data_IF_397622120208
#
_entry.id   IF_397622120208
#
_cell.length_a   1.000
_cell.length_b   1.000
_cell.length_c   1.000
_cell.angle_alpha   90.00
_cell.angle_beta   90.00
_cell.angle_gamma   90.00
#
_symmetry.space_group_name_H-M   'P 1'
#
loop_
_entity.id
_entity.type
_entity.pdbx_description
1 polymer ?
#
# COMPACT_ATOMS: atom_id res chain seq x y z
N UNK A 1 38.44 47.40 2.78
CA UNK A 1 36.84 47.51 2.15
C UNK A 1 36.93 45.32 1.40
N UNK A 2 37.32 44.95 2.61
CA UNK A 2 36.95 43.09 2.29
C UNK A 2 36.50 42.64 3.23
N UNK A 3 35.32 43.04 4.67
CA UNK A 3 34.70 42.69 5.09
C UNK A 3 33.26 42.40 4.65
N UNK A 4 32.88 43.55 3.98
CA UNK A 4 31.54 43.74 3.51
C UNK A 4 31.29 42.57 2.36
N UNK A 5 32.42 42.73 1.59
CA UNK A 5 32.32 41.98 0.20
C UNK A 5 32.25 40.18 0.60
N UNK A 6 32.96 39.78 2.00
CA UNK A 6 32.92 38.37 2.55
C UNK A 6 31.79 38.35 2.82
N UNK A 7 30.45 39.18 3.35
CA UNK A 7 29.17 38.96 4.74
C UNK A 7 28.32 38.70 3.40
N UNK A 8 28.30 39.46 2.14
CA UNK A 8 27.63 39.59 0.89
C UNK A 8 27.16 38.08 -0.09
N UNK A 9 28.70 37.74 0.26
CA UNK A 9 28.90 36.28 -0.73
C UNK A 9 28.50 34.97 0.49
N UNK A 10 29.09 35.32 1.61
CA UNK A 10 28.27 34.00 2.29
C UNK A 10 26.74 34.18 2.79
N UNK A 11 26.14 35.26 2.48
CA UNK A 11 24.72 35.51 2.50
C UNK A 11 24.10 34.68 1.05
N UNK A 12 24.33 35.44 0.43
CA UNK A 12 23.94 34.90 -1.08
C UNK A 12 24.10 33.30 -1.35
N UNK A 13 25.16 32.71 -0.24
CA UNK A 13 25.33 31.86 -0.44
C UNK A 13 24.42 30.50 0.38
N UNK A 14 24.02 30.93 1.72
CA UNK A 14 22.99 30.54 2.61
C UNK A 14 21.80 30.82 1.83
N UNK A 15 21.83 32.01 1.09
CA UNK A 15 19.80 32.06 0.67
C UNK A 15 20.19 30.92 -0.59
N UNK A 16 21.23 31.14 -1.68
CA UNK A 16 21.30 29.72 -2.34
C UNK A 16 21.35 28.43 -1.73
N UNK A 17 21.07 28.12 -0.68
CA UNK A 17 21.66 26.67 -0.33
C UNK A 17 20.03 26.06 0.63
N UNK A 18 19.50 27.20 1.04
CA UNK A 18 17.94 27.01 1.45
C UNK A 18 16.75 26.97 0.01
N UNK A 19 17.24 27.68 -0.80
CA UNK A 19 16.67 27.62 -2.12
C UNK A 19 16.30 25.99 -2.69
N UNK A 20 17.87 25.79 -2.94
CA UNK A 20 18.21 24.18 -3.10
C UNK A 20 17.44 23.16 -2.38
N UNK A 21 17.50 23.39 -1.38
CA UNK A 21 17.03 22.27 -0.52
C UNK A 21 15.21 22.43 -1.09
N UNK A 22 14.74 21.39 -1.93
CA UNK A 22 13.86 20.94 -2.46
C UNK A 22 12.91 20.05 -0.97
N UNK A 23 11.84 20.62 -0.22
CA UNK A 23 11.20 19.48 0.32
C UNK A 23 11.06 18.29 -0.58
N UNK A 24 11.64 17.29 0.31
CA UNK A 24 11.95 16.06 0.03
C UNK A 24 10.47 15.50 0.92
N UNK A 25 9.69 15.56 -0.21
CA UNK A 25 8.01 14.85 0.45
C UNK A 25 8.33 13.11 0.09
N UNK A 26 8.71 12.69 1.46
CA UNK A 26 8.70 11.45 1.84
C UNK A 26 7.26 11.20 1.92
N UNK A 27 7.50 9.63 1.28
CA UNK A 27 6.09 8.85 0.89
C UNK A 27 5.69 8.57 2.66
N UNK A 28 4.77 8.84 2.92
CA UNK A 28 3.92 8.23 3.91
C UNK A 28 2.51 7.21 3.43
N UNK A 29 2.31 6.17 4.20
CA UNK A 29 1.28 5.00 4.14
C UNK A 29 0.30 5.44 5.69
N UNK A 30 -0.78 6.10 4.95
CA UNK A 30 -1.51 6.00 6.18
C UNK A 30 -2.76 5.10 6.26
N UNK A 31 -2.57 4.19 7.32
CA UNK A 31 -3.04 2.55 7.13
C UNK A 31 -4.46 3.11 7.31
N UNK A 32 -5.92 2.68 7.38
CA UNK A 32 -6.94 2.28 7.55
C UNK A 32 -7.19 0.55 8.15
N UNK A 33 -6.65 -0.17 7.04
CA UNK A 33 -6.84 -1.58 7.45
C UNK A 33 -5.74 -2.20 6.94
N UNK A 34 -4.76 -3.11 7.84
CA UNK A 34 -3.68 -3.22 6.92
C UNK A 34 -3.96 -4.74 6.91
N UNK A 35 -4.86 -5.68 7.14
CA UNK A 35 -4.99 -7.13 7.17
C UNK A 35 -6.21 -6.86 5.97
N UNK A 36 -5.96 -8.61 5.36
CA UNK A 36 -7.20 -8.87 4.43
C UNK A 36 -7.22 -10.29 5.39
N UNK A 37 -8.46 -10.30 5.45
CA UNK A 37 -9.73 -11.60 5.75
C UNK A 37 -10.75 -12.19 5.08
N UNK A 38 -10.45 -13.25 5.17
CA UNK A 38 -11.66 -14.12 4.27
C UNK A 38 -12.79 -14.82 5.61
N UNK A 39 -13.91 -14.08 6.07
CA UNK A 39 -14.89 -14.11 6.85
C UNK A 39 -15.42 -15.79 6.81
N UNK A 40 -15.46 -16.36 7.89
CA UNK A 40 -15.38 -18.20 7.66
C UNK A 40 -16.28 -18.65 7.63
N UNK A 41 -17.48 -18.20 6.40
CA UNK A 41 -18.29 -18.49 6.09
C UNK A 41 -17.93 -19.33 4.24
N UNK A 42 -16.48 -18.88 4.37
CA UNK A 42 -16.09 -19.19 2.84
C UNK A 42 -15.21 -20.49 2.28
N UNK A 43 -15.06 -20.73 3.59
CA UNK A 43 -13.55 -21.83 3.23
C UNK A 43 -13.86 -23.44 4.20
N UNK A 44 -15.38 -24.26 3.33
CA UNK A 44 -16.06 -25.39 3.58
C UNK A 44 -15.93 -26.11 2.22
N UNK A 45 -14.76 -26.61 1.62
CA UNK A 45 -14.75 -27.38 0.34
C UNK A 45 -13.48 -27.67 0.13
N UNK A 46 -13.53 -28.90 -1.07
CA UNK A 46 -12.05 -28.82 -1.99
C UNK A 46 -12.65 -28.22 -3.31
N UNK A 47 -11.32 -27.29 -4.05
CA UNK A 47 -11.65 -26.77 -5.12
C UNK A 47 -12.46 -25.38 -4.94
N UNK A 48 -12.44 -24.71 -4.09
CA UNK A 48 -13.43 -23.52 -4.08
C UNK A 48 -12.50 -22.39 -4.39
N UNK A 49 -12.66 -20.95 -5.00
CA UNK A 49 -11.88 -20.27 -4.51
C UNK A 49 -12.83 -18.95 -4.25
N UNK A 50 -12.06 -18.78 -2.65
CA UNK A 50 -12.46 -17.42 -2.29
C UNK A 50 -12.17 -15.98 -2.97
N UNK A 51 -12.70 -14.85 -2.98
CA UNK A 51 -12.28 -13.73 -3.32
C UNK A 51 -12.40 -12.57 -2.49
N UNK A 52 -11.79 -12.27 -2.07
CA UNK A 52 -11.40 -10.70 -1.03
C UNK A 52 -11.44 -9.49 -2.49
N UNK A 53 -12.57 -8.79 -3.25
CA UNK A 53 -12.28 -8.38 -4.40
C UNK A 53 -12.17 -6.77 -3.47
N UNK A 54 -11.58 -5.75 -4.25
CA UNK A 54 -11.65 -4.27 -3.67
C UNK A 54 -12.91 -3.75 -3.79
N UNK A 55 -13.20 -3.10 -2.69
CA UNK A 55 -14.08 -1.85 -3.29
C UNK A 55 -14.65 -0.85 -1.84
N UNK A 56 -14.84 0.21 -1.85
CA UNK A 56 -14.92 1.63 -0.76
C UNK A 56 -15.60 1.01 0.05
N UNK A 57 -16.34 -0.21 0.34
CA UNK A 57 -17.36 -0.57 1.73
C UNK A 57 -16.66 -1.82 1.98
N UNK A 58 -15.93 -2.05 1.35
CA UNK A 58 -15.42 -3.31 1.83
C UNK A 58 -14.44 -4.00 3.36
N UNK A 59 -14.68 -3.97 3.84
CA UNK A 59 -13.44 -4.21 5.12
C UNK A 59 -12.43 -5.28 5.23
N UNK A 60 -13.01 -5.90 4.53
CA UNK A 60 -11.98 -7.69 4.28
C UNK A 60 -10.61 -7.55 3.57
N UNK A 61 -10.50 -6.27 2.58
CA UNK A 61 -9.36 -5.91 2.04
C UNK A 61 -8.24 -4.93 3.09
N UNK A 62 -7.38 -4.80 2.20
CA UNK A 62 -6.37 -3.71 3.22
C UNK A 62 -6.77 -2.53 2.44
N UNK A 63 -6.56 -1.29 3.00
CA UNK A 63 -7.35 -0.25 2.90
C UNK A 63 -6.41 0.84 3.21
N UNK A 64 -5.58 1.62 2.68
CA UNK A 64 -4.87 2.79 2.95
C UNK A 64 -5.05 4.14 1.92
N UNK A 65 -4.18 5.10 2.60
CA UNK A 65 -3.95 6.28 1.71
C UNK A 65 -2.23 6.59 1.51
N UNK A 66 -1.87 7.52 0.74
CA UNK A 66 -0.65 7.82 0.83
C UNK A 66 -0.78 9.12 0.57
N UNK A 67 0.40 9.72 1.32
CA UNK A 67 0.80 11.10 1.45
C UNK A 67 2.30 11.18 0.52
N UNK A 68 2.35 12.71 0.36
CA UNK A 68 3.64 13.00 -0.62
C UNK A 68 3.24 14.17 -1.23
N UNK A 69 4.06 13.76 -2.34
CA UNK A 69 4.54 15.32 -3.23
C UNK A 69 3.10 15.54 -4.14
N UNK A 70 2.46 16.32 -4.10
CA UNK A 70 1.11 16.39 -4.88
C UNK A 70 1.03 16.34 -6.12
N UNK A 71 0.30 16.01 -6.64
CA UNK A 71 0.15 15.71 -8.56
C UNK A 71 1.03 14.82 -8.78
N UNK A 72 2.01 14.18 -8.09
CA UNK A 72 2.94 12.89 -8.56
C UNK A 72 2.04 11.79 -8.43
N UNK A 73 2.85 10.66 -8.94
CA UNK A 73 2.33 9.23 -9.31
C UNK A 73 2.80 8.32 -8.58
N UNK A 74 2.31 7.10 -8.21
CA UNK A 74 2.99 6.09 -6.89
C UNK A 74 2.61 4.90 -8.11
N UNK A 75 3.34 3.79 -7.51
CA UNK A 75 3.17 2.34 -7.99
C UNK A 75 2.96 2.06 -6.59
N UNK A 76 1.77 0.71 -6.51
CA UNK A 76 2.24 -0.28 -5.49
C UNK A 76 2.42 -1.41 -5.95
N UNK A 77 3.58 -2.18 -5.13
CA UNK A 77 4.42 -2.98 -5.73
C UNK A 77 3.79 -4.00 -4.51
N UNK A 78 4.13 -5.55 -4.92
CA UNK A 78 3.09 -6.51 -3.69
C UNK A 78 4.47 -7.75 -4.40
N UNK A 79 5.22 -8.40 -3.12
CA UNK A 79 6.06 -9.96 -3.58
C UNK A 79 4.89 -10.86 -3.95
N UNK A 80 5.20 -11.49 -4.79
CA UNK A 80 4.32 -12.73 -5.67
C UNK A 80 4.40 -13.54 -4.77
N UNK A 81 4.98 -14.21 -3.79
CA UNK A 81 4.78 -15.23 -2.71
C UNK A 81 4.38 -14.77 -1.62
N UNK A 82 2.69 -14.93 -1.35
CA UNK A 82 2.03 -14.26 0.11
C UNK A 82 1.11 -15.68 0.46
N UNK A 83 1.13 -15.84 1.68
CA UNK A 83 0.13 -16.75 2.37
C UNK A 83 -0.89 -16.04 3.22
N UNK A 84 -1.91 -16.50 3.82
CA UNK A 84 -2.85 -16.42 4.60
C UNK A 84 -2.32 -17.27 6.00
N UNK A 85 -2.48 -16.90 7.28
CA UNK A 85 -2.62 -18.03 8.30
C UNK A 85 -4.38 -18.36 8.97
N UNK A 86 -3.81 -19.85 9.10
CA UNK A 86 -4.84 -20.35 9.73
C UNK A 86 -5.23 -19.47 11.18
N UNK A 87 -6.14 -19.42 12.02
CA UNK A 87 -6.22 -18.76 13.06
C UNK A 87 -5.70 -19.50 14.42
N UNK A 88 -6.39 -20.50 14.03
CA UNK A 88 -6.26 -21.34 15.67
C UNK A 88 -5.29 -22.75 14.93
N UNK A 89 -4.67 -23.18 13.46
CA UNK A 89 -4.35 -24.15 13.50
C UNK A 89 -2.81 -24.01 12.31
N UNK A 90 -1.52 -24.94 12.71
CA UNK A 90 -0.63 -24.38 11.99
C UNK A 90 -0.89 -24.84 10.21
N UNK A 91 -1.74 -24.30 9.62
CA UNK A 91 -2.36 -23.95 8.08
C UNK A 91 -2.12 -23.28 7.43
N UNK A 92 -2.19 -22.75 6.10
CA UNK A 92 -1.42 -21.78 5.53
C UNK A 92 -2.00 -21.67 3.96
N UNK A 93 -2.95 -20.72 3.35
CA UNK A 93 -3.15 -20.69 2.53
C UNK A 93 -2.59 -19.88 1.65
N UNK A 94 -2.22 -20.16 0.30
CA UNK A 94 -1.30 -19.44 -0.55
C UNK A 94 -2.11 -18.52 -1.24
N UNK A 95 -2.17 -16.94 -1.58
CA UNK A 95 -2.46 -16.08 -2.34
C UNK A 95 -2.40 -16.46 -3.96
N UNK A 96 -2.87 -16.33 -4.32
CA UNK A 96 -2.86 -16.95 -6.10
C UNK A 96 -2.92 -15.52 -6.72
N UNK A 97 -3.86 -14.53 -6.10
CA UNK A 97 -3.61 -13.72 -7.22
C UNK A 97 -4.36 -12.60 -6.02
N UNK A 98 -3.75 -11.54 -6.45
CA UNK A 98 -3.87 -9.80 -6.22
C UNK A 98 -4.58 -8.83 -6.58
N UNK A 99 -5.60 -7.95 -6.57
CA UNK A 99 -6.50 -7.31 -6.91
C UNK A 99 -6.19 -5.81 -6.24
N UNK A 100 -6.15 -5.04 -6.90
CA UNK A 100 -5.83 -3.28 -6.91
C UNK A 100 -7.04 -2.88 -7.39
N UNK A 101 -8.24 -1.64 -6.36
CA UNK A 101 -8.82 -1.39 -6.80
C UNK A 101 -9.23 -0.06 -5.55
N UNK A 102 -10.43 0.37 -5.47
CA UNK A 102 -10.55 1.89 -5.16
C UNK A 102 -10.20 3.15 -6.02
N UNK A 103 -8.61 3.91 -5.48
CA UNK A 103 -8.17 4.38 -6.20
C UNK A 103 -6.82 3.70 -6.86
N UNK A 104 -6.53 2.39 -7.08
CA UNK A 104 -5.05 2.28 -7.63
C UNK A 104 -5.90 1.52 -9.08
N UNK A 105 -5.18 1.71 -10.20
CA UNK A 105 -5.40 1.20 -11.15
C UNK A 105 -4.98 -0.59 -11.45
N UNK A 106 -5.75 -1.77 -11.91
CA UNK A 106 -5.00 -2.87 -11.98
C UNK A 106 -3.49 -2.78 -12.31
N UNK A 107 -2.76 -1.92 -12.43
CA UNK A 107 -1.40 -2.11 -12.37
C UNK A 107 -0.87 -1.73 -11.49
N UNK A 108 -1.50 -1.43 -10.45
CA UNK A 108 -1.16 -0.75 -8.79
C UNK A 108 -0.46 0.82 -8.46
N UNK A 109 -1.13 1.20 -9.95
CA UNK A 109 -0.64 2.69 -9.77
C UNK A 109 -1.85 3.67 -9.26
N UNK A 110 -1.44 4.95 -8.39
CA UNK A 110 -2.19 5.88 -8.19
C UNK A 110 -1.61 7.51 -8.51
N UNK A 111 -2.24 8.54 -8.20
CA UNK A 111 -2.21 9.86 -8.19
C UNK A 111 -2.06 10.43 -6.68
N UNK A 112 -1.05 11.32 -6.15
CA UNK A 112 -1.15 11.65 -4.87
C UNK A 112 -2.13 13.46 -6.07
N UNK A 113 -3.31 13.37 -5.16
CA UNK A 113 -4.33 15.00 -4.93
C UNK A 113 -3.33 16.16 -4.94
N UNK A 114 -4.08 17.53 -5.01
CA UNK A 114 -3.30 18.48 -5.22
C UNK A 114 -3.06 18.80 -3.79
N UNK A 115 -4.02 18.16 -3.02
CA UNK A 115 -3.61 18.27 -1.47
C UNK A 115 -2.78 17.94 -0.49
N UNK A 116 -1.79 16.71 -1.29
CA UNK A 116 -0.98 15.72 -0.64
C UNK A 116 -1.32 14.22 -0.72
N UNK A 117 -2.63 14.06 -0.90
CA UNK A 117 -3.00 12.72 -0.21
C UNK A 117 -3.82 11.71 -1.41
N UNK A 118 -3.54 10.63 -1.16
CA UNK A 118 -4.44 9.97 -2.51
C UNK A 118 -5.84 10.04 -2.22
N UNK A 119 -6.52 9.07 -3.34
CA UNK A 119 -7.65 8.44 -3.08
C UNK A 119 -7.52 7.17 -2.01
N UNK A 120 -8.89 6.87 -1.17
CA UNK A 120 -8.26 5.45 -0.81
C UNK A 120 -8.27 4.61 -1.72
N UNK A 121 -6.92 3.94 -1.39
CA UNK A 121 -6.15 2.47 -2.33
C UNK A 121 -6.60 1.40 -1.56
N UNK A 122 -6.83 0.65 -2.20
CA UNK A 122 -7.58 -0.94 -1.30
C UNK A 122 -6.48 -1.83 -2.54
N UNK A 123 -5.90 -3.25 -1.45
CA UNK A 123 -5.29 -4.74 -1.86
C UNK A 123 -6.33 -5.95 -1.48
N UNK A 124 -7.31 -6.06 -2.36
CA UNK A 124 -8.01 -7.28 -2.19
C UNK A 124 -7.08 -8.73 -2.89
N UNK A 125 -7.46 -10.14 -2.29
CA UNK A 125 -6.80 -11.17 -3.09
C UNK A 125 -7.66 -11.86 -2.66
N UNK A 126 -7.49 -13.19 -4.20
CA UNK A 126 -7.82 -14.37 -4.37
C UNK A 126 -7.18 -15.86 -3.68
N UNK A 127 -7.29 -16.20 -3.60
CA UNK A 127 -7.20 -17.43 -2.91
C UNK A 127 -7.80 -19.03 -3.81
N UNK A 128 -7.48 -20.35 -3.26
CA UNK A 128 -7.69 -21.03 -3.72
C UNK A 128 -7.82 -22.40 -2.61
N UNK A 129 -8.86 -23.17 -2.05
CA UNK A 129 -8.85 -24.17 -1.25
C UNK A 129 -8.41 -25.10 -1.47
N UNK A 130 -7.60 -25.99 -1.02
CA UNK A 130 -7.71 -27.32 -1.52
C UNK A 130 -8.46 -28.53 -0.39
N UNK A 131 -8.57 -29.54 -0.86
CA UNK A 131 -8.51 -30.56 -0.02
C UNK A 131 -8.34 -30.37 1.87
N UNK A 132 -7.14 -29.85 1.63
CA UNK A 132 -6.49 -30.33 2.92
C UNK A 132 -6.48 -29.08 3.79
N UNK A 133 -7.00 -28.55 3.63
CA UNK A 133 -7.34 -26.80 4.35
C UNK A 133 -8.55 -26.95 5.03
N UNK A 134 -8.25 -26.82 6.66
CA UNK A 134 -9.17 -26.91 7.40
C UNK A 134 -10.14 -25.41 7.23
N UNK A 135 -11.84 -25.88 7.59
CA UNK A 135 -12.45 -24.43 7.77
C UNK A 135 -12.15 -23.73 9.12
N UNK A 136 -12.32 -22.37 8.81
CA UNK A 136 -11.91 -21.36 9.87
C UNK A 136 -11.14 -20.17 9.18
N UNK A 137 -11.01 -19.01 10.08
CA UNK A 137 -10.62 -17.99 9.74
C UNK A 137 -8.87 -17.72 8.86
N UNK A 138 -8.74 -17.32 7.96
CA UNK A 138 -7.69 -17.16 7.36
C UNK A 138 -7.58 -15.77 7.19
N UNK A 139 -6.57 -15.42 7.76
CA UNK A 139 -5.49 -14.08 8.04
C UNK A 139 -4.45 -13.85 7.69
N UNK A 140 -3.99 -12.35 7.32
CA UNK A 140 -2.48 -12.24 7.16
C UNK A 140 -2.22 -10.72 6.57
N UNK A 141 -1.15 -10.12 7.34
CA UNK A 141 -0.33 -8.88 7.04
C UNK A 141 0.36 -8.53 5.70
N UNK A 142 -0.58 -8.27 4.72
CA UNK A 142 -0.16 -8.18 3.27
C UNK A 142 1.38 -7.34 3.27
N UNK A 143 2.38 -7.66 3.00
CA UNK A 143 3.60 -6.77 2.69
C UNK A 143 3.58 -6.03 1.63
N UNK A 144 3.61 -4.60 1.10
CA UNK A 144 3.70 -4.33 -0.01
C UNK A 144 4.65 -2.45 0.02
N UNK A 145 5.02 -2.60 -1.14
CA UNK A 145 5.63 -1.56 -1.42
C UNK A 145 4.90 -0.33 -1.96
N UNK A 146 5.11 0.91 -1.81
CA UNK A 146 4.94 2.47 -2.02
C UNK A 146 6.35 3.25 -3.00
N UNK A 147 6.01 3.15 -4.14
CA UNK A 147 7.19 4.36 -4.74
C UNK A 147 6.52 5.51 -5.85
N UNK A 148 7.50 6.41 -5.71
CA UNK A 148 7.02 7.15 -6.54
C UNK A 148 7.31 6.10 -7.68
N UNK A 149 6.55 7.26 -9.08
CA UNK A 149 7.22 6.45 -10.24
C UNK A 149 7.11 6.94 -11.41
#
# INVERSE_FOLDING_TARGET
MNSLFECVVKYVMYIGLTLYSSPFYALEIIPENMEVKFPGMYISGSGQNADANPANDQIYVVRFYVEGEPGKKIVVSLPSNQYLNHSQKSKRLRIKKFYFGCGLSKRGRAKIKGNGRSKLLCIGAKVKIGANHPAGLYTSTIPFEVNYK
#
